data_IF_465465396004
#
_entry.id   IF_465465396004
#
_cell.length_a   1.000
_cell.length_b   1.000
_cell.length_c   1.000
_cell.angle_alpha   90.00
_cell.angle_beta   90.00
_cell.angle_gamma   90.00
#
_symmetry.space_group_name_H-M   'P 1'
#
loop_
_entity.id
_entity.type
_entity.pdbx_description
1 polymer ?
#
# COMPACT_ATOMS: atom_id res chain seq x y z
N UNK A 1 14.21 19.68 23.37
CA UNK A 1 14.38 19.58 21.57
C UNK A 1 13.65 18.12 21.62
N UNK A 2 12.52 18.62 20.61
CA UNK A 2 11.56 17.75 20.61
C UNK A 2 11.79 16.34 19.67
N UNK A 3 11.37 15.26 20.32
CA UNK A 3 11.67 14.02 19.83
C UNK A 3 10.80 13.54 18.40
N UNK A 4 11.17 13.17 17.24
CA UNK A 4 10.84 12.78 16.17
C UNK A 4 9.39 11.65 16.34
N UNK A 5 9.40 10.97 17.37
CA UNK A 5 8.18 10.32 17.29
C UNK A 5 7.45 10.78 18.02
N UNK A 6 7.60 11.93 18.45
CA UNK A 6 6.25 12.78 19.25
C UNK A 6 5.83 14.23 18.17
N UNK A 7 6.66 13.61 16.63
CA UNK A 7 5.67 14.42 15.39
C UNK A 7 5.03 13.74 14.74
N UNK A 8 3.57 14.67 14.76
CA UNK A 8 2.38 14.08 13.49
C UNK A 8 3.75 13.35 11.91
N UNK A 9 2.91 12.59 11.04
CA UNK A 9 3.72 12.12 9.98
C UNK A 9 3.96 13.27 8.72
N UNK A 10 2.38 14.43 9.11
CA UNK A 10 2.34 15.46 8.21
C UNK A 10 3.87 16.32 8.42
N UNK A 11 3.97 16.71 9.60
CA UNK A 11 5.19 17.50 9.82
C UNK A 11 6.46 16.65 10.15
N UNK A 12 6.59 15.27 10.14
CA UNK A 12 7.65 14.28 10.47
C UNK A 12 8.88 14.88 8.87
N UNK A 13 8.10 15.24 7.98
CA UNK A 13 8.85 15.40 6.73
C UNK A 13 9.54 16.43 6.45
N UNK A 14 9.42 18.02 7.41
CA UNK A 14 10.05 18.47 7.46
C UNK A 14 11.50 18.76 7.87
N UNK A 15 11.61 17.11 8.25
CA UNK A 15 13.12 17.18 8.92
C UNK A 15 13.97 16.11 7.84
N UNK A 16 13.67 16.04 6.82
CA UNK A 16 14.03 15.16 5.90
C UNK A 16 14.37 16.70 4.57
N UNK A 17 15.42 16.11 3.81
CA UNK A 17 15.74 16.84 2.63
C UNK A 17 14.83 16.75 1.54
N UNK A 18 14.43 17.77 0.55
CA UNK A 18 14.24 17.48 -0.38
C UNK A 18 14.33 16.43 -1.38
N UNK A 19 15.47 16.00 -1.90
CA UNK A 19 15.92 14.81 -1.88
C UNK A 19 15.85 13.61 -1.41
N UNK A 20 15.67 13.94 0.26
CA UNK A 20 15.17 12.78 0.89
C UNK A 20 13.36 12.33 0.66
N UNK A 21 12.55 13.48 0.70
CA UNK A 21 11.34 13.26 0.24
C UNK A 21 11.06 12.81 -0.81
N UNK A 22 11.88 13.60 -1.99
CA UNK A 22 11.84 12.79 -3.31
C UNK A 22 11.64 11.32 -3.54
N UNK A 23 12.72 10.88 -3.17
CA UNK A 23 13.10 9.55 -2.81
C UNK A 23 11.60 8.72 -2.38
N UNK A 24 10.79 9.50 -1.22
CA UNK A 24 10.09 8.71 -0.52
C UNK A 24 8.75 8.45 -2.01
N UNK A 25 8.48 9.60 -2.54
CA UNK A 25 7.79 10.00 -3.42
C UNK A 25 7.82 9.31 -4.81
N UNK A 26 8.88 8.97 -5.26
CA UNK A 26 8.84 7.80 -6.09
C UNK A 26 9.36 6.47 -6.23
N UNK A 27 9.21 6.07 -4.59
CA UNK A 27 9.51 4.72 -4.30
C UNK A 27 7.89 4.35 -4.05
N UNK A 28 6.93 5.31 -3.53
CA UNK A 28 5.28 5.35 -3.69
C UNK A 28 4.62 5.00 -5.42
N UNK A 29 5.70 5.75 -6.19
CA UNK A 29 5.23 5.44 -7.28
C UNK A 29 5.52 4.51 -7.90
N UNK A 30 6.78 3.73 -8.06
CA UNK A 30 7.05 2.52 -8.18
C UNK A 30 6.37 1.25 -7.72
N UNK A 31 5.65 1.23 -6.41
CA UNK A 31 5.36 0.18 -5.93
C UNK A 31 3.67 0.24 -5.88
N UNK A 32 3.63 1.51 -6.47
CA UNK A 32 1.33 1.54 -6.73
C UNK A 32 1.90 1.06 -8.26
N UNK A 33 2.52 1.35 -9.14
CA UNK A 33 2.38 1.50 -10.50
C UNK A 33 2.11 0.41 -11.02
N UNK A 34 2.33 -0.67 -10.46
CA UNK A 34 1.10 -2.12 -10.71
C UNK A 34 1.70 -3.25 -9.63
N UNK A 35 0.56 -3.12 -9.29
CA UNK A 35 0.09 -3.67 -7.61
C UNK A 35 0.76 -5.02 -7.75
N UNK A 36 0.57 -5.53 -8.97
CA UNK A 36 0.68 -7.67 -9.13
C UNK A 36 2.63 -7.61 -9.30
N UNK A 37 3.01 -6.36 -9.08
CA UNK A 37 4.91 -6.43 -8.67
C UNK A 37 4.88 -6.48 -7.40
N UNK A 38 5.84 -6.82 -6.80
CA UNK A 38 6.76 -6.90 -5.57
C UNK A 38 8.07 -6.62 -5.74
N UNK A 39 8.03 -5.56 -5.26
CA UNK A 39 9.68 -4.59 -4.76
C UNK A 39 10.40 -4.83 -3.63
N UNK A 40 11.52 -5.68 -3.63
CA UNK A 40 12.04 -6.11 -2.05
C UNK A 40 12.39 -4.71 -1.70
N UNK A 41 12.98 -4.15 -0.03
CA UNK A 41 13.03 -3.12 0.26
C UNK A 41 14.58 -3.35 -0.30
N UNK A 42 15.16 -3.74 -0.32
CA UNK A 42 16.55 -3.80 -0.32
C UNK A 42 17.02 -3.45 -2.10
N UNK A 43 16.25 -3.53 -2.45
CA UNK A 43 15.88 -3.53 -4.57
C UNK A 43 16.05 -1.86 -4.78
N UNK A 44 14.51 -1.53 -4.35
CA UNK A 44 14.25 -0.10 -4.10
C UNK A 44 15.43 0.80 -3.60
N UNK A 45 16.04 0.03 -2.38
CA UNK A 45 17.36 1.38 -1.35
C UNK A 45 18.51 1.15 -2.29
N UNK A 46 18.79 -0.36 -3.04
CA UNK A 46 19.87 0.13 -4.30
C UNK A 46 19.74 0.69 -5.20
N UNK A 47 18.67 1.09 -5.95
CA UNK A 47 17.97 1.87 -6.99
C UNK A 47 18.22 3.38 -6.66
N UNK A 48 17.96 3.70 -5.85
CA UNK A 48 18.48 5.42 -4.88
C UNK A 48 19.55 5.20 -4.18
N UNK A 49 20.30 4.22 -4.24
CA UNK A 49 22.35 4.35 -3.48
C UNK A 49 21.19 4.57 -2.16
N UNK A 50 20.75 4.13 -1.30
CA UNK A 50 20.40 4.34 -0.27
C UNK A 50 20.24 3.47 0.54
N UNK A 51 20.60 3.02 1.96
CA UNK A 51 20.37 1.85 3.02
C UNK A 51 18.82 1.84 2.87
N UNK A 52 18.74 0.69 3.25
CA UNK A 52 17.06 -0.09 3.32
C UNK A 52 16.44 1.03 4.50
N UNK A 53 17.21 0.96 5.34
CA UNK A 53 16.75 1.53 6.58
C UNK A 53 16.54 2.81 6.51
N UNK A 54 17.50 3.69 5.85
CA UNK A 54 16.93 5.16 5.36
C UNK A 54 16.36 5.02 4.82
N UNK A 55 15.92 4.48 3.43
CA UNK A 55 14.46 4.42 2.63
C UNK A 55 12.62 4.21 3.60
N UNK A 56 13.13 3.02 4.18
CA UNK A 56 11.64 3.23 5.20
C UNK A 56 11.73 4.50 5.95
N UNK A 57 12.87 4.75 5.93
CA UNK A 57 12.84 6.20 7.40
C UNK A 57 12.09 7.15 6.46
N UNK A 58 12.25 7.21 5.46
CA UNK A 58 11.88 8.50 4.75
C UNK A 58 10.57 8.33 3.80
N UNK A 59 10.40 7.29 3.58
CA UNK A 59 8.81 6.85 3.01
C UNK A 59 7.69 7.03 4.79
N UNK A 60 8.11 6.22 6.13
CA UNK A 60 7.09 6.38 7.16
C UNK A 60 7.16 7.97 7.50
N UNK A 61 8.22 8.51 7.31
CA UNK A 61 8.27 10.39 7.29
C UNK A 61 7.05 10.71 6.42
N UNK A 62 6.90 10.32 4.98
CA UNK A 62 6.73 11.15 4.14
C UNK A 62 4.92 11.09 4.43
N UNK A 63 4.72 9.14 4.62
CA UNK A 63 3.56 8.98 4.42
C UNK A 63 3.00 8.85 5.26
N UNK A 64 3.56 8.16 6.63
CA UNK A 64 3.11 8.00 8.08
C UNK A 64 2.81 6.79 8.11
N UNK A 65 3.24 5.38 7.75
CA UNK A 65 3.05 4.59 7.69
C UNK A 65 4.39 3.71 6.83
N UNK A 66 4.73 2.37 7.23
CA UNK A 66 5.94 1.74 6.75
C UNK A 66 5.10 1.28 5.15
N UNK A 67 6.09 0.88 4.62
CA UNK A 67 5.84 0.60 2.93
C UNK A 67 4.86 -0.61 3.11
N UNK A 68 4.81 -1.46 4.13
CA UNK A 68 3.98 -2.80 3.71
C UNK A 68 2.64 -2.63 3.98
N UNK A 69 2.60 -1.39 5.04
CA UNK A 69 1.09 -1.07 5.78
C UNK A 69 0.33 -0.11 4.51
N UNK A 70 1.04 0.78 3.89
CA UNK A 70 1.00 1.55 3.28
C UNK A 70 0.28 0.80 1.65
N UNK A 71 0.99 -0.18 1.00
CA UNK A 71 0.91 -0.71 0.07
C UNK A 71 -0.63 -1.74 0.02
N UNK A 72 -0.38 -2.44 1.55
CA UNK A 72 -1.36 -3.38 1.88
C UNK A 72 -2.68 -2.56 1.75
N UNK A 73 -3.02 -1.37 2.28
CA UNK A 73 -3.74 -0.59 1.83
C UNK A 73 -4.26 -0.02 0.46
N UNK A 74 -3.14 0.25 -0.27
CA UNK A 74 -3.94 0.64 -1.33
C UNK A 74 -4.27 -0.69 -2.28
N UNK A 75 -3.62 -1.97 -2.00
CA UNK A 75 -3.91 -2.96 -2.90
C UNK A 75 -5.49 -3.49 -2.28
N UNK A 76 -5.74 -3.22 -1.27
CA UNK A 76 -7.15 -3.45 -0.71
C UNK A 76 -8.26 -2.22 -1.34
N UNK A 77 -7.86 -1.35 -1.15
CA UNK A 77 -9.01 -0.05 -2.18
C UNK A 77 -9.02 -0.53 -3.76
N UNK A 78 -8.30 -0.96 -4.25
CA UNK A 78 -8.58 -1.20 -5.41
C UNK A 78 -8.58 -2.47 -5.50
N UNK A 79 -8.76 -3.19 -4.78
CA UNK A 79 -9.59 -4.66 -4.95
C UNK A 79 -10.93 -4.40 -4.59
N UNK A 80 -11.79 -3.17 -3.93
CA UNK A 80 -12.71 -3.09 -3.16
C UNK A 80 -13.19 -2.66 -4.42
N UNK A 81 -12.82 -1.41 -5.50
CA UNK A 81 -13.16 -0.79 -6.77
C UNK A 81 -13.09 -1.89 -7.47
N UNK A 82 -12.57 -3.07 -7.93
CA UNK A 82 -12.52 -3.66 -8.51
C UNK A 82 -14.07 -4.62 -8.56
N UNK A 83 -14.13 -5.15 -7.27
CA UNK A 83 -15.07 -5.46 -6.64
C UNK A 83 -16.61 -4.68 -7.01
N UNK A 84 -16.63 -4.05 -6.89
CA UNK A 84 -17.98 -3.43 -7.15
C UNK A 84 -17.94 -2.43 -8.26
N UNK A 85 -16.99 -2.41 -9.29
CA UNK A 85 -16.83 -1.96 -11.08
C UNK A 85 -16.85 -3.36 -11.73
N UNK A 86 -16.49 -4.24 -11.63
CA UNK A 86 -16.47 -5.18 -12.51
C UNK A 86 -17.06 -6.44 -12.29
N UNK A 87 -16.89 -7.62 -13.54
CA UNK A 87 -17.44 -8.82 -13.27
C UNK A 87 -16.35 -10.26 -12.94
N UNK A 88 -14.94 -9.50 -12.24
CA UNK A 88 -13.39 -10.21 -12.19
C UNK A 88 -14.00 -11.40 -11.09
N UNK A 89 -13.53 -12.46 -11.09
CA UNK A 89 -13.76 -13.08 -9.88
C UNK A 89 -13.25 -12.63 -8.92
N UNK A 90 -13.30 -13.42 -7.61
CA UNK A 90 -12.56 -12.73 -6.53
C UNK A 90 -11.11 -13.45 -6.65
N UNK A 91 -10.32 -14.74 -7.39
CA UNK A 91 -9.39 -15.01 -7.95
C UNK A 91 -8.38 -13.83 -8.77
N UNK A 92 -9.38 -13.47 -9.46
CA UNK A 92 -8.77 -12.40 -10.42
C UNK A 92 -8.39 -11.14 -9.84
N UNK A 93 -9.46 -10.98 -8.61
CA UNK A 93 -9.11 -9.78 -8.41
C UNK A 93 -7.71 -9.64 -7.47
N UNK A 94 -7.79 -10.49 -6.43
CA UNK A 94 -6.94 -10.92 -5.96
C UNK A 94 -5.29 -10.72 -6.86
N UNK A 95 -5.29 -11.49 -7.54
CA UNK A 95 -4.26 -11.54 -8.90
C UNK A 95 -4.22 -9.93 -9.04
N UNK A 96 -5.10 -9.49 -9.89
CA UNK A 96 -4.41 -7.87 -10.13
C UNK A 96 -3.95 -7.28 -8.99
N UNK A 97 -4.29 -7.14 -7.84
CA UNK A 97 -4.02 -6.62 -6.51
C UNK A 97 -2.56 -6.69 -6.11
N UNK A 98 -2.40 -7.92 -6.65
CA UNK A 98 -0.75 -8.86 -6.33
C UNK A 98 -0.69 -9.62 -5.20
N UNK A 99 -1.96 -10.46 -4.95
CA UNK A 99 -2.05 -11.77 -3.97
C UNK A 99 -2.03 -13.08 -5.13
N UNK A 100 -1.10 -13.86 -4.47
CA UNK A 100 -0.82 -15.11 -5.37
C UNK A 100 -1.62 -16.35 -4.13
N UNK A 101 -1.97 -15.82 -3.50
CA UNK A 101 -3.08 -16.82 -2.50
C UNK A 101 -4.08 -16.33 -2.29
N UNK A 102 -5.69 -16.14 -2.72
CA UNK A 102 -6.82 -15.61 -2.52
C UNK A 102 -7.32 -15.99 -1.36
N UNK A 103 -6.95 -17.07 -0.68
CA UNK A 103 -7.21 -17.03 0.85
C UNK A 103 -6.94 -16.21 1.70
N UNK A 104 -5.55 -15.71 1.58
CA UNK A 104 -4.94 -14.36 2.36
C UNK A 104 -5.64 -13.54 2.01
N UNK A 105 -5.78 -13.67 0.51
CA UNK A 105 -6.04 -11.86 -0.01
C UNK A 105 -7.95 -11.89 0.93
N UNK A 106 -8.72 -12.94 0.77
CA UNK A 106 -10.01 -12.59 1.18
C UNK A 106 -9.55 -12.50 2.97
N UNK A 107 -8.77 -12.84 3.36
CA UNK A 107 -8.50 -13.09 5.19
C UNK A 107 -7.93 -11.37 5.23
N UNK A 108 -7.07 -10.90 4.58
CA UNK A 108 -6.83 -9.43 4.56
C UNK A 108 -7.95 -8.44 4.51
N UNK A 109 -8.38 -9.03 3.40
CA UNK A 109 -9.82 -8.14 2.49
C UNK A 109 -10.96 -7.62 4.10
N UNK A 110 -11.31 -8.95 4.28
CA UNK A 110 -12.42 -9.01 5.28
C UNK A 110 -11.79 -8.32 6.64
N UNK A 111 -10.68 -8.62 7.05
CA UNK A 111 -9.77 -7.28 8.44
C UNK A 111 -10.01 -5.92 7.98
N UNK A 112 -9.84 -5.60 7.00
CA UNK A 112 -9.88 -4.17 6.49
C UNK A 112 -11.00 -3.88 6.32
N UNK A 113 -12.21 -4.28 5.32
CA UNK A 113 -13.46 -3.39 5.58
C UNK A 113 -14.91 -4.23 6.10
N UNK A 114 -14.38 -5.13 6.86
CA UNK A 114 -15.09 -6.05 7.76
C UNK A 114 -15.93 -6.75 7.10
N UNK A 115 -16.06 -7.18 6.03
CA UNK A 115 -16.92 -8.49 4.62
C UNK A 115 -15.77 -8.95 3.93
N UNK A 116 -16.20 -9.99 3.65
CA UNK A 116 -15.49 -10.84 2.62
C UNK A 116 -15.54 -10.47 1.30
N UNK A 117 -14.78 -10.60 0.89
CA UNK A 117 -15.02 -9.89 -0.66
C UNK A 117 -16.11 -10.10 -1.53
N UNK A 118 -17.04 -11.68 -1.63
CA UNK A 118 -18.28 -11.66 -2.02
C UNK A 118 -19.14 -10.71 -1.43
N UNK A 119 -19.35 -11.11 -0.21
CA UNK A 119 -20.17 -9.73 0.85
C UNK A 119 -20.14 -8.42 0.18
N UNK A 120 -19.27 -8.02 0.24
CA UNK A 120 -19.09 -6.44 0.18
C UNK A 120 -19.23 -6.72 -1.58
N UNK A 121 -18.89 -7.70 -2.29
CA UNK A 121 -19.27 -7.21 -3.64
C UNK A 121 -20.86 -7.51 -3.98
N UNK A 122 -21.45 -8.32 -2.97
CA UNK A 122 -23.64 -8.25 -2.70
C UNK A 122 -23.71 -6.85 -2.52
N UNK A 123 -23.02 -6.37 -1.34
CA UNK A 123 -23.70 -4.87 -0.76
C UNK A 123 -23.66 -4.03 -1.73
N UNK A 124 -22.58 -3.98 -2.61
CA UNK A 124 -22.62 -2.95 -3.68
C UNK A 124 -23.74 -3.23 -4.63
N UNK A 125 -24.15 -4.29 -4.65
CA UNK A 125 -24.41 -4.49 -6.14
C UNK A 125 -25.73 -5.07 -5.88
N UNK A 126 -26.61 -4.58 -4.68
CA UNK A 126 -27.95 -4.59 -4.01
C UNK A 126 -28.64 -4.15 -5.00
N UNK A 127 -28.78 -2.88 -5.56
CA UNK A 127 -29.93 -2.52 -6.18
C UNK A 127 -30.03 -3.19 -7.87
N UNK A 128 -29.09 -4.22 -8.23
CA UNK A 128 -29.22 -4.49 -9.65
C UNK A 128 -30.12 -5.78 -9.71
#
# INVERSE_FOLDING_TARGET
MQNLNDIPPSQACTFFTETQVDIAKRVEKIITSDLRQHHPAWELAAQFSVSETSLKNYFRGVFGQNISIYLREVRMKKAAELLATTRLSVAEVAEQVGYMNQSKFASVFKKQFGLSPLEYRRSKNLEN
#
